data_IF_707245947828
#
_entry.id   IF_707245947828
#
_cell.length_a   1.000
_cell.length_b   1.000
_cell.length_c   1.000
_cell.angle_alpha   90.00
_cell.angle_beta   90.00
_cell.angle_gamma   90.00
#
_symmetry.space_group_name_H-M   'P 1'
#
loop_
_entity.id
_entity.type
_entity.pdbx_description
1 polymer ?
#
# COMPACT_ATOMS: atom_id res chain seq x y z
N UNK A 1 0.29 7.32 -26.96
CA UNK A 1 1.55 6.08 -26.62
C UNK A 1 0.33 5.37 -26.17
N UNK A 2 0.45 4.12 -26.19
CA UNK A 2 -1.04 3.22 -25.76
C UNK A 2 -0.98 3.19 -24.14
N UNK A 3 -0.97 3.65 -23.86
CA UNK A 3 -1.27 3.86 -22.30
C UNK A 3 -2.65 2.91 -21.31
N UNK A 4 -3.96 2.57 -22.24
CA UNK A 4 -4.13 1.43 -22.26
C UNK A 4 -3.48 0.13 -22.05
N UNK A 5 -3.03 -0.04 -22.76
CA UNK A 5 -1.51 -1.39 -22.41
C UNK A 5 -0.74 -1.49 -21.52
N UNK A 6 -0.85 -0.57 -20.80
CA UNK A 6 0.15 -0.30 -19.57
C UNK A 6 -0.54 -1.32 -18.42
N UNK A 7 0.49 -1.94 -17.44
CA UNK A 7 -0.14 -2.25 -15.84
C UNK A 7 -0.87 -1.29 -15.56
N UNK A 8 -1.79 -1.81 -14.41
CA UNK A 8 -2.81 -1.10 -13.80
C UNK A 8 -2.10 0.11 -13.09
N UNK A 9 -1.02 -0.32 -12.44
CA UNK A 9 0.09 0.12 -11.42
C UNK A 9 0.89 1.26 -12.10
N UNK A 10 1.65 1.15 -13.75
CA UNK A 10 1.83 1.85 -14.48
C UNK A 10 1.19 3.19 -14.81
N UNK A 11 -0.47 2.99 -14.86
CA UNK A 11 -1.19 4.32 -15.12
C UNK A 11 -1.52 4.85 -13.86
N UNK A 12 -1.66 4.33 -13.11
CA UNK A 12 -1.91 4.80 -11.82
C UNK A 12 -0.33 5.81 -11.46
N UNK A 13 0.93 5.19 -11.69
CA UNK A 13 1.82 5.82 -11.24
C UNK A 13 1.67 7.58 -12.45
N UNK A 14 1.33 6.73 -13.50
CA UNK A 14 1.86 8.13 -14.43
C UNK A 14 0.78 9.37 -13.67
N UNK A 15 -0.52 8.75 -13.38
CA UNK A 15 -1.48 10.00 -12.81
C UNK A 15 -1.28 10.32 -11.80
N UNK A 16 -1.06 9.08 -10.63
CA UNK A 16 -0.48 10.07 -9.63
C UNK A 16 1.02 11.06 -8.85
N UNK A 17 1.11 10.40 -10.19
CA UNK A 17 3.02 11.33 -9.60
C UNK A 17 2.76 13.00 -10.37
N UNK A 18 1.71 13.01 -11.33
CA UNK A 18 1.71 14.78 -11.86
C UNK A 18 0.46 15.00 -11.17
N UNK A 19 -0.02 14.59 -10.18
CA UNK A 19 -1.22 15.39 -9.54
C UNK A 19 -0.88 16.59 -8.34
N UNK A 20 0.80 16.28 -7.85
CA UNK A 20 0.98 17.01 -6.89
C UNK A 20 1.58 18.28 -7.90
N UNK A 21 2.02 18.90 -9.14
CA UNK A 21 2.25 20.15 -9.68
C UNK A 21 1.41 20.25 -10.94
N UNK A 22 0.68 20.91 -10.80
CA UNK A 22 -1.02 21.14 -11.65
C UNK A 22 -0.26 22.14 -12.82
N UNK A 23 0.88 22.15 -13.33
CA UNK A 23 1.29 23.25 -14.20
C UNK A 23 2.36 22.49 -14.66
N UNK A 24 2.68 21.36 -14.34
CA UNK A 24 3.34 20.25 -15.33
C UNK A 24 2.84 20.07 -16.64
N UNK A 25 3.93 19.44 -17.33
CA UNK A 25 3.17 18.46 -19.07
C UNK A 25 2.13 17.25 -18.92
N UNK A 26 3.07 16.88 -17.16
CA UNK A 26 2.80 15.49 -16.89
C UNK A 26 0.94 15.40 -16.51
N UNK A 27 0.50 16.79 -16.04
CA UNK A 27 -0.85 17.42 -15.88
C UNK A 27 -1.41 16.65 -16.95
N UNK A 28 -1.14 17.08 -18.21
CA UNK A 28 -2.01 17.00 -19.72
C UNK A 28 -2.26 15.78 -19.88
N UNK A 29 -0.68 15.28 -20.02
CA UNK A 29 -0.72 13.81 -20.03
C UNK A 29 -2.27 13.07 -19.29
N UNK A 30 -1.92 13.05 -17.80
CA UNK A 30 -2.68 12.44 -16.99
C UNK A 30 -5.05 13.22 -17.18
N UNK A 31 -4.60 14.19 -17.83
CA UNK A 31 -6.43 14.74 -18.17
C UNK A 31 -5.98 13.78 -19.62
N UNK A 32 -5.55 13.90 -20.20
CA UNK A 32 -5.76 13.08 -21.50
C UNK A 32 -5.97 11.68 -21.80
N UNK A 33 -5.82 11.08 -19.95
CA UNK A 33 -6.02 9.70 -19.99
C UNK A 33 -7.21 9.40 -19.44
N UNK A 34 -7.78 9.99 -18.47
CA UNK A 34 -9.37 10.72 -18.05
C UNK A 34 -9.82 10.97 -18.94
N UNK A 35 -9.94 11.72 -20.29
CA UNK A 35 -10.65 11.73 -21.30
C UNK A 35 -10.97 10.70 -21.87
N UNK A 36 -9.97 9.64 -22.31
CA UNK A 36 -9.75 8.55 -22.94
C UNK A 36 -10.47 7.56 -22.04
N UNK A 37 -10.64 7.47 -20.34
CA UNK A 37 -11.59 6.35 -19.48
C UNK A 37 -12.81 6.91 -19.56
N UNK A 38 -13.02 8.07 -20.37
CA UNK A 38 -14.57 8.55 -20.46
C UNK A 38 -14.77 9.99 -19.38
N UNK A 39 -13.90 10.33 -18.73
CA UNK A 39 -14.57 11.05 -17.97
C UNK A 39 -15.13 12.43 -18.48
N UNK A 40 -16.32 12.93 -17.80
CA UNK A 40 -16.97 14.35 -18.12
C UNK A 40 -16.28 14.94 -18.04
N UNK A 41 -16.79 16.24 -18.65
CA UNK A 41 -16.30 17.71 -18.85
C UNK A 41 -16.00 18.42 -17.10
N UNK A 42 -17.01 17.86 -16.57
CA UNK A 42 -16.98 18.35 -15.14
C UNK A 42 -15.83 17.68 -14.04
N UNK A 43 -15.59 16.51 -14.31
CA UNK A 43 -14.92 15.40 -13.84
C UNK A 43 -13.05 16.06 -14.25
N UNK A 44 -13.12 16.48 -15.42
CA UNK A 44 -11.96 16.64 -16.40
C UNK A 44 -11.10 18.62 -15.57
N UNK A 45 -12.36 19.23 -15.28
CA UNK A 45 -12.67 20.46 -14.61
C UNK A 45 -11.83 20.11 -13.24
N UNK A 46 -12.59 19.07 -12.30
CA UNK A 46 -11.93 19.12 -11.36
C UNK A 46 -10.23 18.60 -11.07
N UNK A 47 -10.30 17.82 -11.67
CA UNK A 47 -9.09 17.61 -12.21
C UNK A 47 -7.83 18.36 -12.19
N UNK A 48 -8.26 19.40 -13.18
CA UNK A 48 -7.26 20.18 -13.21
C UNK A 48 -7.01 21.06 -12.41
N UNK A 49 -8.33 22.30 -11.69
CA UNK A 49 -8.42 22.36 -10.28
C UNK A 49 -7.53 22.14 -8.82
N UNK A 50 -7.05 20.75 -9.37
CA UNK A 50 -6.24 20.13 -8.31
C UNK A 50 -6.90 19.80 -7.48
N UNK A 51 -8.09 19.15 -7.66
CA UNK A 51 -8.83 18.52 -6.86
C UNK A 51 -8.89 16.58 -7.23
N UNK A 52 -8.52 15.58 -6.40
CA UNK A 52 -8.65 14.40 -5.96
C UNK A 52 -8.68 13.90 -7.39
N UNK A 53 -7.78 14.08 -8.32
CA UNK A 53 -7.31 13.23 -9.35
C UNK A 53 -7.45 11.87 -9.24
N UNK A 54 -6.74 10.99 -8.15
CA UNK A 54 -7.07 9.88 -7.88
C UNK A 54 -8.59 9.07 -8.03
N UNK A 55 -8.98 10.31 -6.88
CA UNK A 55 -10.59 9.83 -6.89
C UNK A 55 -11.43 9.68 -8.25
N UNK A 56 -11.04 10.87 -8.93
CA UNK A 56 -11.70 10.98 -10.28
C UNK A 56 -11.37 9.83 -11.25
N UNK A 57 -9.81 8.97 -11.01
CA UNK A 57 -9.21 8.29 -11.85
C UNK A 57 -10.04 6.77 -11.46
N UNK A 58 -10.35 6.47 -9.97
CA UNK A 58 -10.96 5.14 -9.44
C UNK A 58 -12.71 5.47 -9.93
N UNK A 59 -13.19 6.15 -10.02
CA UNK A 59 -14.40 6.46 -10.36
C UNK A 59 -14.32 6.16 -11.83
N UNK A 60 -13.77 6.52 -12.60
CA UNK A 60 -13.55 6.54 -13.95
C UNK A 60 -13.44 5.17 -14.46
N UNK A 61 -12.26 4.72 -13.47
CA UNK A 61 -11.67 3.12 -13.47
C UNK A 61 -12.91 2.08 -14.12
N UNK A 62 -13.55 2.19 -14.54
CA UNK A 62 -14.76 1.19 -14.72
C UNK A 62 -13.69 -0.42 -14.98
N UNK A 63 -13.73 -0.88 -14.21
CA UNK A 63 -12.84 -2.69 -14.36
C UNK A 63 -13.27 -3.81 -15.12
N UNK A 64 -15.19 -3.12 -15.09
CA UNK A 64 -15.79 -4.04 -16.24
C UNK A 64 -16.65 -3.51 -17.10
N UNK A 65 -15.46 -3.79 -18.44
CA UNK A 65 -15.92 -3.60 -19.90
C UNK A 65 -16.40 -4.94 -19.93
N UNK A 66 -17.53 -5.86 -19.88
CA UNK A 66 -18.06 -6.70 -20.15
C UNK A 66 -17.16 -7.85 -21.03
N UNK A 67 -16.77 -8.82 -19.97
CA UNK A 67 -15.35 -9.99 -20.65
C UNK A 67 -14.23 -9.47 -20.60
N UNK A 68 -13.79 -7.95 -19.81
CA UNK A 68 -12.41 -7.80 -19.26
C UNK A 68 -11.83 -8.28 -18.28
N UNK A 69 -11.13 -9.46 -18.09
CA UNK A 69 -10.23 -9.88 -16.50
C UNK A 69 -9.06 -8.75 -15.82
N UNK A 70 -9.07 -8.35 -14.73
CA UNK A 70 -7.91 -7.69 -15.05
C UNK A 70 -7.02 -8.61 -13.49
N UNK A 71 -5.63 -8.54 -13.53
CA UNK A 71 -5.04 -9.15 -12.23
C UNK A 71 -5.21 -8.40 -10.74
N UNK A 72 -5.63 -9.15 -10.23
CA UNK A 72 -6.16 -8.39 -8.39
C UNK A 72 -5.06 -7.98 -7.86
N UNK A 73 -3.73 -8.28 -8.39
CA UNK A 73 -2.40 -8.31 -7.89
C UNK A 73 -1.27 -6.77 -8.36
N UNK A 74 -1.73 -6.67 -9.67
CA UNK A 74 -0.81 -5.64 -9.94
C UNK A 74 -1.86 -4.84 -11.02
N UNK A 75 -2.71 -5.32 -11.57
CA UNK A 75 -4.20 -4.46 -12.01
C UNK A 75 -3.91 -4.76 -13.83
N UNK A 76 -3.07 -5.72 -14.44
CA UNK A 76 -2.85 -5.87 -15.31
C UNK A 76 -3.79 -6.60 -16.41
N UNK A 77 -4.18 -6.43 -17.43
CA UNK A 77 -5.64 -6.90 -17.93
C UNK A 77 -5.19 -8.29 -18.63
N UNK A 78 -6.21 -9.09 -18.19
CA UNK A 78 -5.81 -10.94 -18.36
C UNK A 78 -6.71 -11.43 -19.27
N UNK A 79 -7.39 -10.44 -20.15
CA UNK A 79 -8.24 -10.86 -21.38
C UNK A 79 -7.09 -11.75 -22.44
N UNK A 80 -7.26 -12.77 -23.01
CA UNK A 80 -6.61 -13.78 -23.67
C UNK A 80 -4.94 -14.23 -22.98
N UNK A 81 -4.99 -13.62 -21.66
CA UNK A 81 -3.82 -14.28 -21.27
C UNK A 81 -3.85 -15.38 -20.43
N UNK A 82 -2.68 -16.37 -20.21
CA UNK A 82 -2.92 -16.97 -18.72
C UNK A 82 -2.57 -16.55 -17.45
N UNK A 83 -3.80 -16.97 -16.33
CA UNK A 83 -3.80 -16.76 -15.44
C UNK A 83 -4.49 -17.99 -14.45
N UNK A 84 -3.88 -17.30 -13.17
CA UNK A 84 -4.51 -17.94 -12.16
C UNK A 84 -5.65 -17.81 -11.08
N UNK A 85 -6.51 -18.65 -11.34
CA UNK A 85 -8.09 -18.24 -10.31
C UNK A 85 -7.53 -18.88 -9.09
N UNK A 86 -7.78 -18.22 -7.63
CA UNK A 86 -7.69 -18.18 -6.42
C UNK A 86 -8.90 -19.06 -5.76
N UNK A 87 -8.69 -19.85 -4.81
CA UNK A 87 -10.15 -20.62 -4.14
C UNK A 87 -10.84 -19.12 -3.79
N UNK A 88 -10.74 -18.33 -3.58
CA UNK A 88 -11.38 -16.69 -3.02
C UNK A 88 -12.02 -16.31 -3.93
N UNK A 89 -12.14 -16.64 -5.30
CA UNK A 89 -12.00 -15.79 -6.93
C UNK A 89 -11.53 -14.51 -7.29
N UNK A 90 -9.98 -14.68 -6.50
CA UNK A 90 -8.93 -13.51 -7.43
C UNK A 90 -8.27 -13.94 -8.16
N UNK A 91 -8.24 -13.42 -9.21
CA UNK A 91 -7.67 -13.81 -10.34
C UNK A 91 -5.83 -12.97 -10.44
N UNK A 92 -4.65 -13.96 -10.82
CA UNK A 92 -3.46 -13.57 -10.73
C UNK A 92 -3.25 -13.81 -12.48
N UNK A 93 -2.64 -12.77 -12.51
CA UNK A 93 -1.42 -12.97 -14.21
C UNK A 93 -0.45 -13.54 -13.82
N UNK A 94 0.47 -14.36 -14.99
CA UNK A 94 1.80 -15.48 -14.61
C UNK A 94 3.12 -14.69 -14.09
N UNK A 95 3.25 -12.99 -14.07
CA UNK A 95 4.01 -12.07 -13.62
C UNK A 95 4.04 -12.54 -12.19
N UNK A 96 2.85 -12.38 -11.41
CA UNK A 96 2.75 -12.01 -10.16
C UNK A 96 2.56 -13.60 -9.77
N UNK A 97 2.35 -14.13 -10.61
CA UNK A 97 2.44 -15.55 -9.66
C UNK A 97 3.85 -16.25 -10.06
N UNK A 98 4.57 -15.92 -10.61
CA UNK A 98 6.01 -16.16 -10.29
C UNK A 98 7.05 -15.79 -9.26
N UNK A 99 6.25 -14.67 -8.68
CA UNK A 99 7.07 -13.79 -7.43
C UNK A 99 6.18 -14.29 -6.10
N UNK A 100 5.18 -15.14 -5.93
CA UNK A 100 4.27 -14.64 -5.70
C UNK A 100 4.35 -16.23 -4.00
N UNK A 101 4.27 -15.59 -2.98
CA UNK A 101 4.67 -16.16 -1.77
C UNK A 101 3.24 -16.83 -1.35
N UNK A 102 3.44 -18.55 -1.68
CA UNK A 102 2.47 -19.42 -1.63
C UNK A 102 2.05 -20.53 -0.58
N UNK A 103 3.41 -20.50 -0.17
CA UNK A 103 3.55 -21.30 1.01
C UNK A 103 4.13 -20.89 2.66
N UNK A 104 3.57 -21.43 3.57
CA UNK A 104 3.87 -20.85 4.90
C UNK A 104 5.05 -20.95 5.36
N UNK A 105 5.85 -21.93 4.81
CA UNK A 105 7.43 -22.04 4.68
C UNK A 105 8.44 -20.36 3.94
N UNK A 106 7.76 -19.96 3.08
CA UNK A 106 7.76 -18.90 2.07
C UNK A 106 7.16 -18.12 3.24
N UNK A 107 6.35 -17.71 3.34
CA UNK A 107 5.82 -16.75 4.40
C UNK A 107 6.59 -16.36 5.66
N UNK A 108 6.79 -17.61 6.45
CA UNK A 108 7.96 -17.27 7.80
C UNK A 108 9.18 -17.28 7.32
N UNK A 109 9.63 -17.70 6.00
CA UNK A 109 11.42 -16.65 5.37
C UNK A 109 11.19 -15.28 5.23
N UNK A 110 9.75 -14.55 4.57
CA UNK A 110 9.29 -13.65 4.66
C UNK A 110 9.17 -12.61 5.74
N UNK A 111 8.68 -13.31 6.75
CA UNK A 111 8.80 -12.30 7.76
C UNK A 111 10.44 -12.12 8.98
N UNK A 112 10.83 -13.50 8.62
CA UNK A 112 12.29 -13.34 9.43
C UNK A 112 12.92 -12.52 8.45
N UNK A 113 13.11 -12.12 7.23
CA UNK A 113 13.42 -11.13 6.64
C UNK A 113 13.44 -9.89 6.85
N UNK A 114 12.01 -9.84 6.64
CA UNK A 114 11.38 -8.28 6.97
C UNK A 114 11.96 -8.03 8.57
N UNK A 115 11.97 -8.77 9.62
CA UNK A 115 12.29 -8.65 10.92
C UNK A 115 13.80 -8.27 10.88
N UNK A 116 14.77 -8.73 10.23
CA UNK A 116 16.24 -8.59 10.38
C UNK A 116 16.22 -7.43 9.65
N UNK A 117 15.47 -7.13 8.57
CA UNK A 117 15.52 -5.54 7.79
C UNK A 117 15.01 -4.77 8.87
N UNK A 118 14.00 -4.82 9.60
CA UNK A 118 14.03 -3.53 10.48
C UNK A 118 14.77 -3.14 11.71
N UNK A 119 15.49 -4.25 12.02
CA UNK A 119 16.47 -4.77 13.16
C UNK A 119 17.77 -3.83 12.20
N UNK A 120 17.85 -3.73 11.00
CA UNK A 120 19.60 -3.57 10.28
C UNK A 120 18.92 -2.16 10.14
N UNK A 121 18.11 -1.88 9.79
CA UNK A 121 17.89 -0.49 8.79
C UNK A 121 16.94 0.62 10.10
N UNK A 122 16.06 0.09 10.93
CA UNK A 122 15.42 0.84 11.77
C UNK A 122 16.13 0.60 13.29
N UNK A 123 17.31 -0.20 13.43
CA UNK A 123 17.24 -0.80 14.89
C UNK A 123 15.87 -1.04 15.66
N UNK A 124 15.27 -1.72 15.40
CA UNK A 124 13.91 -1.94 15.48
C UNK A 124 13.57 -3.45 15.79
N UNK A 125 13.81 -3.83 16.96
CA UNK A 125 13.57 -5.39 17.37
C UNK A 125 12.00 -5.72 17.95
N UNK A 126 11.71 -6.20 17.52
CA UNK A 126 10.01 -6.83 18.11
C UNK A 126 10.43 -8.10 18.86
N UNK A 127 9.95 -8.16 20.30
CA UNK A 127 11.14 -8.76 20.97
C UNK A 127 9.68 -9.92 21.69
N UNK A 128 8.70 -9.44 21.66
CA UNK A 128 7.33 -10.29 21.67
C UNK A 128 7.36 -11.73 20.67
N UNK A 129 6.69 -12.38 20.86
CA UNK A 129 6.16 -13.63 20.22
C UNK A 129 4.67 -13.17 19.30
N UNK A 130 4.76 -13.10 18.10
CA UNK A 130 4.31 -12.67 16.98
C UNK A 130 3.86 -14.07 16.34
N UNK A 131 2.09 -14.21 16.33
CA UNK A 131 1.58 -15.53 15.51
C UNK A 131 1.61 -15.10 14.11
N UNK A 132 2.17 -15.41 13.13
CA UNK A 132 2.06 -15.21 11.79
C UNK A 132 0.99 -16.16 11.46
N UNK A 133 0.28 -15.62 10.32
CA UNK A 133 -0.60 -16.37 9.69
C UNK A 133 -0.72 -15.55 8.21
N UNK A 134 -0.79 -16.79 6.92
CA UNK A 134 -1.50 -16.27 5.76
C UNK A 134 -2.80 -17.03 5.51
N UNK A 135 -3.47 -15.87 5.08
CA UNK A 135 -4.98 -16.54 5.03
C UNK A 135 -5.55 -15.73 3.34
N UNK A 136 -6.49 -16.66 3.27
CA UNK A 136 -7.09 -15.65 1.91
C UNK A 136 -7.80 -14.36 2.06
N UNK A 137 -8.03 -13.77 0.86
CA UNK A 137 -8.89 -12.88 1.55
C UNK A 137 -10.17 -12.89 1.97
N UNK A 138 -11.06 -13.55 1.65
CA UNK A 138 -12.10 -13.89 2.64
C UNK A 138 -12.39 -13.74 3.95
N UNK A 139 -11.10 -14.87 4.14
CA UNK A 139 -10.82 -14.76 5.56
C UNK A 139 -10.37 -13.45 6.54
N UNK A 140 -9.52 -13.01 5.50
CA UNK A 140 -8.63 -11.53 5.60
C UNK A 140 -9.89 -10.60 6.65
N UNK A 141 -10.79 -10.42 5.89
CA UNK A 141 -11.78 -9.07 5.03
C UNK A 141 -12.95 -9.81 6.85
N UNK A 142 -12.84 -11.10 6.41
CA UNK A 142 -13.70 -11.65 7.95
C UNK A 142 -13.59 -10.94 9.02
N UNK A 143 -12.30 -11.28 9.12
CA UNK A 143 -11.61 -11.09 10.65
C UNK A 143 -11.77 -9.65 10.81
N UNK A 144 -12.01 -8.65 9.86
CA UNK A 144 -12.36 -7.23 10.31
C UNK A 144 -13.55 -6.68 9.74
N UNK A 145 -14.39 -7.94 10.12
CA UNK A 145 -15.91 -7.86 9.92
C UNK A 145 -16.60 -7.37 8.48
N UNK A 146 -15.74 -7.28 7.42
CA UNK A 146 -16.16 -6.73 6.58
C UNK A 146 -16.34 -8.13 5.31
N UNK A 147 -17.09 -8.14 4.34
CA UNK A 147 -17.56 -8.93 2.92
C UNK A 147 -15.67 -8.89 2.04
N UNK A 148 -15.79 -9.64 1.71
CA UNK A 148 -14.04 -9.75 0.49
C UNK A 148 -15.39 -10.09 -0.63
N UNK A 149 -14.99 -8.96 -1.48
CA UNK A 149 -15.70 -9.42 -2.92
C UNK A 149 -14.37 -8.81 -4.28
N UNK A 150 -14.04 -10.14 -4.47
CA UNK A 150 -13.10 -10.17 -5.65
C UNK A 150 -13.44 -8.67 -6.80
N UNK A 151 -12.26 -7.93 -6.96
CA UNK A 151 -12.18 -6.73 -7.75
C UNK A 151 -10.41 -6.23 -8.27
N UNK A 152 -11.06 -5.85 -9.43
CA UNK A 152 -9.87 -5.54 -10.26
C UNK A 152 -8.59 -4.22 -9.40
N UNK A 153 -9.58 -3.68 -8.31
CA UNK A 153 -9.11 -2.36 -7.37
C UNK A 153 -8.11 -3.15 -6.14
N UNK A 154 -6.79 -3.29 -6.59
CA UNK A 154 -5.80 -4.06 -5.08
C UNK A 154 -5.20 -2.62 -4.25
N UNK A 155 -5.88 -1.49 -4.72
CA UNK A 155 -5.67 -0.56 -3.48
C UNK A 155 -6.79 -0.26 -2.53
N UNK A 156 -7.86 -0.90 -2.87
CA UNK A 156 -8.82 -0.56 -1.73
C UNK A 156 -9.02 -2.20 -0.80
N UNK A 157 -8.39 -2.60 -0.50
CA UNK A 157 -8.07 -4.33 -0.47
C UNK A 157 -7.10 -4.33 1.15
N UNK A 158 -7.69 -4.81 1.86
CA UNK A 158 -6.76 -5.13 3.53
C UNK A 158 -5.76 -6.35 2.95
N UNK A 159 -4.37 -5.93 2.67
CA UNK A 159 -3.82 -6.87 2.65
C UNK A 159 -3.41 -7.78 3.33
N UNK A 160 -3.21 -6.95 5.14
CA UNK A 160 -2.50 -8.09 6.35
C UNK A 160 -3.81 -6.54 7.34
N UNK A 161 -3.39 -7.35 8.59
CA UNK A 161 -3.66 -6.55 9.62
C UNK A 161 -2.81 -7.37 10.83
N UNK A 162 -2.54 -6.37 12.10
CA UNK A 162 -2.03 -6.70 12.81
C UNK A 162 -2.84 -6.27 13.94
N UNK A 163 -3.12 -7.45 14.68
CA UNK A 163 -4.42 -7.66 16.21
C UNK A 163 -3.19 -7.56 17.11
N UNK A 164 -3.96 -6.72 18.35
CA UNK A 164 -3.67 -7.06 19.91
C UNK A 164 -4.65 -7.40 20.43
N UNK A 165 -4.70 -8.34 21.32
CA UNK A 165 -5.38 -9.08 22.28
C UNK A 165 -4.79 -9.39 23.54
N UNK A 166 -5.01 -8.19 24.85
CA UNK A 166 -4.35 -8.23 25.69
C UNK A 166 -3.15 -8.61 25.12
N UNK A 167 -1.70 -9.18 25.67
CA UNK A 167 -0.80 -9.64 25.61
C UNK A 167 -0.14 -10.00 24.14
N UNK A 168 -1.33 -11.00 23.38
CA UNK A 168 -1.36 -11.69 22.15
C UNK A 168 -1.06 -10.80 20.94
N UNK A 169 0.01 -11.16 19.99
CA UNK A 169 -0.34 -10.13 19.00
C UNK A 169 -0.46 -11.09 17.76
N UNK A 170 -0.59 -11.26 16.85
CA UNK A 170 -0.63 -11.34 15.54
C UNK A 170 -0.66 -11.10 14.24
N UNK A 171 -0.34 -11.24 12.92
CA UNK A 171 -0.34 -10.58 11.88
C UNK A 171 -1.10 -11.98 11.28
N UNK A 172 -2.15 -10.99 10.44
CA UNK A 172 -2.46 -11.61 9.40
C UNK A 172 -2.33 -11.21 7.89
N UNK A 173 -1.98 -12.06 6.70
CA UNK A 173 -1.50 -11.78 5.83
C UNK A 173 -2.56 -12.13 4.20
N UNK A 174 -2.48 -11.59 3.56
CA UNK A 174 -3.51 -12.06 2.42
C UNK A 174 -2.38 -12.99 1.39
N UNK A 175 -2.79 -13.98 1.48
CA UNK A 175 -1.82 -14.82 0.50
C UNK A 175 -1.73 -14.98 -0.98
N UNK A 176 -1.08 -15.02 -1.83
CA UNK A 176 -0.77 -15.19 -3.14
C UNK A 176 -0.21 -14.09 -3.40
N UNK A 177 0.03 -12.82 -2.13
CA UNK A 177 0.67 -11.94 -3.34
C UNK A 177 1.97 -11.85 -4.06
N UNK A 178 2.34 -10.96 -4.77
CA UNK A 178 3.69 -10.92 -4.85
C UNK A 178 4.86 -10.81 -3.61
N UNK A 179 5.89 -10.84 -4.09
CA UNK A 179 6.78 -11.54 -2.73
C UNK A 179 7.08 -10.06 -2.13
N UNK A 180 7.16 -9.22 -3.13
CA UNK A 180 8.01 -7.56 -2.42
C UNK A 180 6.48 -6.68 -1.76
N UNK A 181 5.41 -7.31 -2.39
CA UNK A 181 4.46 -6.52 -1.64
C UNK A 181 3.93 -7.30 -0.54
N UNK A 182 4.35 -8.81 -0.44
CA UNK A 182 3.82 -9.08 0.67
C UNK A 182 5.01 -8.61 1.83
N UNK A 183 6.31 -8.46 1.25
CA UNK A 183 7.18 -7.90 2.36
C UNK A 183 6.64 -6.46 2.99
N UNK A 184 6.55 -5.80 2.01
CA UNK A 184 6.31 -4.45 2.33
C UNK A 184 5.03 -4.16 3.27
N UNK A 185 3.96 -5.12 2.82
CA UNK A 185 2.83 -5.42 3.75
C UNK A 185 3.62 -5.74 5.43
N UNK A 186 4.31 -6.70 5.43
CA UNK A 186 4.63 -7.13 6.64
C UNK A 186 5.10 -6.22 7.35
N UNK A 187 6.29 -5.43 6.78
CA UNK A 187 6.59 -4.23 7.53
C UNK A 187 5.47 -3.34 8.11
N UNK A 188 4.71 -2.72 7.06
CA UNK A 188 3.48 -2.06 7.32
C UNK A 188 3.14 -2.62 9.07
N UNK A 189 2.74 -3.90 9.32
CA UNK A 189 2.25 -4.75 9.83
C UNK A 189 2.65 -4.78 10.86
N UNK A 190 4.18 -5.49 10.48
CA UNK A 190 5.53 -5.23 12.14
C UNK A 190 5.44 -3.86 12.37
N UNK A 191 5.07 -2.41 12.01
CA UNK A 191 4.99 -1.02 12.28
C UNK A 191 3.81 -1.22 13.42
N UNK A 192 2.57 -1.89 13.33
CA UNK A 192 1.78 -1.27 14.09
C UNK A 192 2.30 -2.03 15.26
N UNK A 193 2.53 -3.64 15.10
CA UNK A 193 3.08 -4.46 16.44
C UNK A 193 4.28 -3.42 17.29
N UNK A 194 5.17 -2.51 16.82
CA UNK A 194 5.74 -1.62 17.03
C UNK A 194 5.21 -0.52 18.06
N UNK A 195 4.59 0.04 17.53
CA UNK A 195 3.23 0.51 18.18
C UNK A 195 2.62 0.31 19.26
N UNK A 196 2.01 -0.43 18.78
CA UNK A 196 1.63 -1.28 20.33
C UNK A 196 2.78 -1.71 21.53
N UNK A 197 3.81 -1.82 21.19
CA UNK A 197 4.74 -1.79 22.08
C UNK A 197 5.38 -0.52 22.62
N UNK A 198 5.16 0.17 21.92
CA UNK A 198 6.22 1.66 22.69
C UNK A 198 5.54 2.57 23.15
N UNK A 199 4.00 2.66 22.31
CA UNK A 199 3.27 4.10 22.38
C UNK A 199 2.26 3.83 23.49
N UNK A 200 2.12 4.92 24.34
CA UNK A 200 0.56 4.84 24.86
C UNK A 200 -0.69 5.65 23.71
N UNK A 201 -1.49 4.57 23.09
CA UNK A 201 -2.32 4.52 22.44
C UNK A 201 -4.05 5.59 22.97
N UNK A 202 -4.08 5.64 24.35
CA UNK A 202 -4.94 6.32 25.04
C UNK A 202 -4.26 7.84 25.05
N UNK A 203 -3.04 7.84 25.43
CA UNK A 203 -2.35 9.28 25.22
C UNK A 203 -2.32 9.89 23.69
N UNK A 204 -2.24 9.33 23.14
CA UNK A 204 -1.92 9.40 21.20
C UNK A 204 -3.78 10.21 20.89
N UNK A 205 -4.77 9.20 21.19
CA UNK A 205 -6.35 9.36 21.24
C UNK A 205 -6.34 10.90 22.03
N UNK A 206 -5.97 10.90 23.18
CA UNK A 206 -6.22 12.12 23.65
C UNK A 206 -5.43 13.57 23.32
N UNK A 207 -4.48 13.29 22.45
CA UNK A 207 -3.88 14.36 21.70
C UNK A 207 -4.16 14.90 20.51
N UNK A 208 -4.39 13.55 19.62
CA UNK A 208 -4.25 14.17 18.32
C UNK A 208 -6.22 13.86 17.86
N UNK A 209 -6.92 13.26 18.99
CA UNK A 209 -8.09 13.20 18.58
C UNK A 209 -8.61 12.12 17.93
N UNK A 210 -9.55 11.25 17.34
CA UNK A 210 -9.46 10.25 16.75
C UNK A 210 -9.66 9.99 15.83
N UNK A 211 -9.88 11.51 14.84
CA UNK A 211 -9.84 11.70 13.19
C UNK A 211 -8.53 11.38 13.02
N UNK A 212 -7.71 11.79 13.76
CA UNK A 212 -5.80 12.30 13.46
C UNK A 212 -5.32 11.02 14.17
N UNK A 213 -5.55 10.43 14.61
CA UNK A 213 -5.08 9.13 15.79
C UNK A 213 -4.78 7.70 14.52
N UNK A 214 -5.69 7.95 13.67
CA UNK A 214 -5.43 6.91 12.28
C UNK A 214 -4.44 7.19 11.29
N UNK A 215 -4.51 8.41 11.29
CA UNK A 215 -3.13 9.17 10.80
C UNK A 215 -2.12 9.13 11.07
N UNK A 216 -1.89 9.12 12.63
CA UNK A 216 -0.61 8.72 13.00
C UNK A 216 -0.43 7.24 13.23
N UNK A 217 -1.10 6.48 13.33
CA UNK A 217 -0.67 5.16 13.22
C UNK A 217 -0.15 4.62 11.72
N UNK A 218 -1.19 4.77 10.72
CA UNK A 218 -1.39 4.34 9.24
C UNK A 218 0.25 5.42 8.41
N UNK A 219 -0.13 6.67 8.87
CA UNK A 219 1.17 7.19 8.19
C UNK A 219 2.44 6.96 8.14
N UNK A 220 2.97 6.28 9.96
CA UNK A 220 3.95 5.66 9.85
C UNK A 220 4.27 4.17 9.11
N UNK A 221 3.50 3.90 9.43
CA UNK A 221 3.24 2.33 8.63
C UNK A 221 3.65 2.52 7.12
N UNK A 222 3.30 3.54 6.64
CA UNK A 222 3.34 3.83 5.48
C UNK A 222 5.00 4.11 5.20
N UNK A 223 4.88 5.18 5.97
CA UNK A 223 6.17 5.68 5.58
C UNK A 223 7.65 4.61 5.91
N UNK A 224 7.18 3.57 7.29
CA UNK A 224 8.24 2.34 7.09
C UNK A 224 8.13 1.63 6.29
N UNK A 225 7.26 1.22 5.42
CA UNK A 225 7.31 0.09 4.48
C UNK A 225 7.59 0.20 2.72
N UNK A 226 7.34 2.01 2.79
CA UNK A 226 8.16 2.70 1.58
C UNK A 226 9.40 2.86 1.90
N UNK A 227 10.40 3.24 3.05
CA UNK A 227 11.14 3.61 3.12
C UNK A 227 12.19 2.26 3.73
N UNK A 228 11.76 1.29 3.51
CA UNK A 228 12.13 -0.14 3.61
C UNK A 228 12.17 -0.57 1.98
N UNK A 229 11.52 -0.42 1.22
CA UNK A 229 11.88 -0.74 0.08
C UNK A 229 12.89 -0.02 -0.53
N UNK A 230 13.24 1.09 -0.50
CA UNK A 230 14.29 2.12 -0.95
C UNK A 230 15.41 1.00 -0.94
N UNK A 231 15.91 1.26 1.13
CA UNK A 231 16.71 0.32 1.33
C UNK A 231 17.35 -0.29 0.87
N UNK A 232 16.17 -1.31 0.48
CA UNK A 232 16.52 -3.03 0.02
C UNK A 232 16.80 -2.52 -1.56
N UNK A 233 16.81 -1.57 -1.87
CA UNK A 233 17.00 -1.18 -3.12
C UNK A 233 16.11 -1.61 -4.68
N UNK A 234 14.91 -1.96 -4.10
CA UNK A 234 13.23 -1.81 -4.94
C UNK A 234 12.88 -0.48 -5.44
N UNK A 235 13.57 -0.02 -6.01
CA UNK A 235 13.35 1.57 -5.82
C UNK A 235 12.56 2.00 -6.68
N UNK A 236 12.20 1.19 -7.93
CA UNK A 236 10.58 1.33 -8.91
C UNK A 236 9.30 0.88 -8.16
N UNK A 237 9.28 0.36 -7.27
CA UNK A 237 8.37 -0.39 -6.58
C UNK A 237 8.25 0.97 -5.22
N UNK A 238 8.97 0.80 -4.35
CA UNK A 238 9.20 1.92 -3.60
C UNK A 238 9.01 3.84 -3.87
N UNK A 239 9.46 4.01 -5.08
CA UNK A 239 8.99 5.45 -6.18
C UNK A 239 7.52 4.99 -6.34
N UNK A 240 6.86 4.08 -6.70
CA UNK A 240 5.48 3.85 -7.16
C UNK A 240 4.57 4.12 -5.95
N UNK A 241 4.86 3.06 -4.59
CA UNK A 241 4.65 3.01 -3.39
C UNK A 241 4.15 4.75 -3.04
N UNK A 242 5.66 5.73 -3.12
CA UNK A 242 5.32 6.53 -2.80
C UNK A 242 4.80 7.53 -3.29
N UNK A 243 4.34 7.57 -4.63
CA UNK A 243 3.77 8.33 -5.57
C UNK A 243 2.16 8.28 -5.25
N UNK A 244 1.84 7.33 -5.24
CA UNK A 244 0.50 6.76 -4.93
C UNK A 244 -0.28 6.89 -3.73
N UNK A 245 0.70 6.79 -2.68
CA UNK A 245 0.23 7.28 -1.19
C UNK A 245 0.30 8.43 -0.93
N UNK A 246 1.54 9.45 -1.29
CA UNK A 246 0.94 10.77 -1.30
C UNK A 246 0.17 11.75 -1.44
N UNK A 247 -0.68 10.80 -2.65
CA UNK A 247 -2.53 11.39 -3.31
C UNK A 247 -3.51 11.10 -3.05
N UNK A 248 -3.10 10.22 -1.94
CA UNK A 248 -4.51 9.58 -0.96
C UNK A 248 -5.13 10.44 -0.86
N UNK A 249 -6.18 10.91 -0.34
CA UNK A 249 -6.96 11.67 0.94
C UNK A 249 -7.30 10.94 1.69
N UNK A 250 -7.05 9.84 2.10
CA UNK A 250 -7.37 8.89 3.48
C UNK A 250 -6.37 8.84 4.67
N UNK A 251 -6.69 8.33 5.87
CA UNK A 251 -5.69 8.46 6.45
C UNK A 251 -4.21 7.83 6.06
N UNK A 252 -4.38 6.86 5.39
CA UNK A 252 -2.76 6.84 4.88
C UNK A 252 -2.12 7.73 4.56
N UNK A 253 -2.93 8.58 3.30
CA UNK A 253 -1.93 9.26 2.45
C UNK A 253 -1.84 10.63 3.20
N UNK A 254 -3.00 10.90 4.09
CA UNK A 254 -2.67 12.22 4.75
C UNK A 254 -1.51 12.05 6.13
N UNK A 255 -1.77 11.05 6.31
CA UNK A 255 -0.76 10.49 7.48
C UNK A 255 0.73 10.35 7.07
N UNK A 256 0.69 9.42 5.63
CA UNK A 256 2.44 10.03 5.59
C UNK A 256 2.82 11.67 4.70
N UNK A 257 2.01 11.77 4.08
CA UNK A 257 2.27 12.88 4.24
C UNK A 257 3.50 13.82 4.93
N UNK A 258 2.44 13.71 6.36
CA UNK A 258 3.40 14.35 7.49
C UNK A 258 4.65 13.40 7.80
N UNK A 259 4.41 12.52 7.78
CA UNK A 259 5.81 11.50 8.63
C UNK A 259 6.86 11.98 7.26
N UNK A 260 6.28 12.35 6.02
CA UNK A 260 7.42 12.44 5.24
C UNK A 260 8.02 13.79 5.60
N UNK A 261 7.30 14.90 5.37
CA UNK A 261 7.43 15.76 5.99
C UNK A 261 8.99 15.90 7.15
N UNK A 262 8.33 15.10 8.02
CA UNK A 262 9.30 15.47 9.82
C UNK A 262 10.62 14.20 9.20
N UNK A 263 10.50 13.23 8.64
CA UNK A 263 11.14 12.16 8.42
C UNK A 263 11.67 12.10 6.93
N UNK A 264 12.07 12.84 5.75
CA UNK A 264 12.18 12.89 4.57
C UNK A 264 12.78 11.42 3.94
N UNK A 265 12.71 10.81 2.52
CA UNK A 265 13.08 9.57 2.31
C UNK A 265 14.12 9.32 2.29
N UNK A 266 14.94 8.43 2.80
CA UNK A 266 16.67 8.33 2.36
C UNK A 266 16.10 7.35 1.21
N UNK A 267 16.68 8.29 -0.18
CA UNK A 267 16.37 7.14 -1.85
C UNK A 267 17.93 6.25 -2.28
N UNK A 268 19.06 6.13 -0.89
CA UNK A 268 19.71 5.07 -0.98
C UNK A 268 19.33 4.27 -0.37
N UNK A 269 20.34 3.19 -0.05
CA UNK A 269 20.64 1.31 0.29
C UNK A 269 21.05 1.57 1.79
N UNK A 270 20.56 2.77 2.27
CA UNK A 270 21.06 3.11 3.58
C UNK A 270 20.06 3.93 4.34
N UNK A 271 20.27 4.46 5.30
CA UNK A 271 19.56 5.17 6.19
C UNK A 271 19.95 6.70 6.14
N UNK A 272 19.21 7.83 5.67
CA UNK A 272 20.22 9.34 6.06
C UNK A 272 19.07 9.61 6.96
N UNK A 273 19.66 10.40 8.59
CA UNK A 273 18.54 10.96 8.85
C UNK A 273 17.86 10.22 9.77
N UNK A 274 17.04 10.88 10.42
CA UNK A 274 15.90 10.18 12.04
C UNK A 274 15.32 9.15 11.38
N UNK A 275 14.55 8.88 12.14
CA UNK A 275 13.13 7.87 11.70
C UNK A 275 11.96 7.75 12.68
N UNK A 276 11.08 8.31 11.88
CA UNK A 276 9.95 8.01 12.69
C UNK A 276 9.98 6.85 14.42
N UNK A 277 10.97 5.65 14.35
CA UNK A 277 11.10 4.52 15.64
C UNK A 277 11.76 5.54 16.94
N UNK A 278 12.48 6.49 16.33
CA UNK A 278 12.85 7.28 17.22
C UNK A 278 12.56 7.86 18.16
N UNK A 279 11.09 8.06 17.85
CA UNK A 279 10.42 9.28 18.52
C UNK A 279 9.08 8.58 19.37
N UNK A 280 8.92 8.44 20.23
CA UNK A 280 8.03 7.42 21.11
C UNK A 280 7.15 8.28 22.12
N UNK A 281 7.00 9.53 22.39
CA UNK A 281 6.18 10.34 22.93
C UNK A 281 5.41 11.13 22.17
N UNK A 282 6.29 11.88 20.73
CA UNK A 282 5.00 12.47 19.97
C UNK A 282 5.60 12.61 18.22
N UNK A 283 5.03 11.30 17.80
CA UNK A 283 4.96 10.71 16.59
C UNK A 283 4.93 11.81 15.27
N UNK A 284 4.16 12.74 15.39
CA UNK A 284 3.79 13.95 14.54
C UNK A 284 3.89 15.26 15.20
#
# INVERSE_FOLDING_TARGET
PDLERKPYHQRYYLLYGYAEQPQDLHLQEALELLRQLGCDGGSLKQARDGQNVAELIEKSYVPNRQGVHYCDFCGVELTGAESEVLSDGRERCMNCSRTAVKTEAEFRKLYQDAARGMELFYGVRITVPVKIQMVNAKRLHRSLGKTFVPTAKPDGRTLGVAIKRGNDYSILLENGSPRMSSLMTLVHEMTHIWQYLNWDMDAIRRKYGAEMELEVYEGMAKWSEIQYAYLMGETAEAKRAEICTRVRQDEYGRGFVKYLTRYPMSYATHLEGATPFEDKETPL
#
